data_IF_924091067550
#
_entry.id   IF_924091067550
#
_cell.length_a   1.000
_cell.length_b   1.000
_cell.length_c   1.000
_cell.angle_alpha   90.00
_cell.angle_beta   90.00
_cell.angle_gamma   90.00
#
_symmetry.space_group_name_H-M   'P 1'
#
loop_
_entity.id
_entity.type
_entity.pdbx_description
1 polymer ?
#
# COMPACT_ATOMS: atom_id res chain seq x y z
N UNK A 1 -21.53 -9.70 -9.34
CA UNK A 1 -20.31 -10.37 -10.31
C UNK A 1 -20.26 -9.88 -11.84
N UNK A 2 -21.39 -9.02 -12.48
CA UNK A 2 -20.68 -8.44 -13.43
C UNK A 2 -19.98 -7.56 -13.89
N UNK A 3 -19.66 -6.76 -13.03
CA UNK A 3 -19.07 -5.73 -12.44
C UNK A 3 -17.59 -5.92 -12.19
N UNK A 4 -17.36 -7.41 -11.56
CA UNK A 4 -16.05 -7.85 -11.03
C UNK A 4 -14.94 -8.39 -12.16
N UNK A 5 -15.40 -8.82 -12.97
CA UNK A 5 -14.34 -8.96 -14.36
C UNK A 5 -13.96 -8.04 -14.72
N UNK A 6 -14.59 -7.00 -15.37
CA UNK A 6 -14.44 -5.83 -15.87
C UNK A 6 -13.61 -4.94 -15.09
N UNK A 7 -13.80 -4.42 -13.60
CA UNK A 7 -12.72 -4.23 -12.49
C UNK A 7 -11.52 -4.23 -12.70
N UNK A 8 -11.29 -6.03 -12.74
CA UNK A 8 -9.99 -6.58 -12.89
C UNK A 8 -9.66 -6.81 -13.97
N UNK A 9 -9.94 -6.66 -15.10
CA UNK A 9 -9.34 -7.14 -15.89
C UNK A 9 -8.76 -5.77 -17.08
N UNK A 10 -9.99 -4.89 -16.54
CA UNK A 10 -9.90 -3.48 -17.70
C UNK A 10 -9.37 -2.65 -16.64
N UNK A 11 -10.40 -2.04 -15.26
CA UNK A 11 -9.81 -0.94 -15.05
C UNK A 11 -8.68 -0.55 -13.84
N UNK A 12 -8.68 -1.55 -13.57
CA UNK A 12 -7.51 -1.78 -12.66
C UNK A 12 -5.77 -1.58 -13.11
N UNK A 13 -5.91 -2.67 -14.48
CA UNK A 13 -4.90 -2.81 -15.26
C UNK A 13 -4.17 -1.23 -15.87
N UNK A 14 -5.46 -0.49 -16.41
CA UNK A 14 -5.27 0.62 -17.14
C UNK A 14 -5.24 1.61 -15.89
N UNK A 15 -5.97 1.62 -14.59
CA UNK A 15 -5.52 2.84 -13.48
C UNK A 15 -4.19 3.02 -13.34
N UNK A 16 -3.90 1.20 -12.98
CA UNK A 16 -2.08 1.09 -12.86
C UNK A 16 -1.04 1.75 -13.69
N UNK A 17 -1.54 1.71 -14.75
CA UNK A 17 -0.82 1.86 -16.44
C UNK A 17 -0.31 3.24 -15.85
N UNK A 18 -1.91 4.02 -16.08
CA UNK A 18 -1.60 5.42 -16.36
C UNK A 18 -1.33 6.24 -14.88
N UNK A 19 -1.62 5.19 -13.80
CA UNK A 19 -1.02 6.33 -12.80
C UNK A 19 0.41 5.60 -12.17
N UNK A 20 0.81 4.72 -12.61
CA UNK A 20 2.48 3.90 -12.34
C UNK A 20 3.20 4.69 -13.53
N UNK A 21 2.85 4.96 -14.29
CA UNK A 21 3.62 5.90 -15.15
C UNK A 21 4.77 6.78 -14.66
N UNK A 22 5.41 6.40 -13.73
CA UNK A 22 6.49 7.33 -12.84
C UNK A 22 7.30 7.66 -14.12
N UNK A 23 7.39 9.15 -14.64
CA UNK A 23 8.37 8.93 -15.54
C UNK A 23 9.72 8.83 -15.20
N UNK A 24 10.07 7.85 -15.82
CA UNK A 24 12.05 6.83 -15.25
C UNK A 24 12.96 8.29 -16.22
N UNK A 25 12.60 9.15 -17.28
CA UNK A 25 13.34 10.32 -17.42
C UNK A 25 14.22 11.08 -16.90
N UNK A 26 15.30 10.97 -16.76
CA UNK A 26 16.09 11.68 -15.78
C UNK A 26 15.64 10.83 -13.82
N UNK A 27 15.44 10.00 -13.61
CA UNK A 27 15.76 9.40 -12.22
C UNK A 27 17.18 9.07 -12.20
N UNK A 28 17.87 10.05 -11.10
CA UNK A 28 19.07 9.71 -10.62
C UNK A 28 18.97 8.77 -9.73
N UNK A 29 20.38 8.37 -9.35
CA UNK A 29 20.34 7.22 -8.00
C UNK A 29 19.96 8.01 -6.88
N UNK A 30 20.39 9.03 -6.81
CA UNK A 30 20.05 10.35 -5.87
C UNK A 30 18.41 10.67 -5.74
N UNK A 31 17.98 10.56 -6.45
CA UNK A 31 16.28 10.82 -6.14
C UNK A 31 16.17 9.27 -5.31
N UNK A 32 16.24 8.68 -5.43
CA UNK A 32 15.62 7.50 -4.69
C UNK A 32 16.63 7.12 -3.23
N UNK A 33 17.77 8.06 -2.71
CA UNK A 33 18.53 8.35 -1.32
C UNK A 33 17.45 9.38 -1.04
N UNK A 34 16.87 10.56 -1.74
CA UNK A 34 16.44 11.50 -0.87
C UNK A 34 15.45 11.38 0.15
N UNK A 35 15.49 11.75 1.27
CA UNK A 35 14.83 11.45 2.92
C UNK A 35 12.90 11.16 2.29
N UNK A 36 12.59 12.05 1.38
CA UNK A 36 11.21 12.21 1.34
C UNK A 36 10.67 10.74 0.71
N UNK A 37 11.17 10.57 -0.71
CA UNK A 37 10.84 9.29 -0.72
C UNK A 37 10.96 8.00 -0.11
N UNK A 38 12.13 8.27 0.17
CA UNK A 38 12.72 6.95 1.02
C UNK A 38 11.92 7.25 2.66
N UNK A 39 11.05 8.00 3.34
CA UNK A 39 10.53 8.31 4.55
C UNK A 39 8.72 8.00 4.01
N UNK A 40 8.18 7.87 2.55
CA UNK A 40 6.87 7.33 2.24
C UNK A 40 7.16 5.94 1.48
N UNK A 41 8.21 5.59 0.89
CA UNK A 41 7.96 4.22 1.05
C UNK A 41 8.39 3.25 2.40
N UNK A 42 9.33 3.92 3.17
CA UNK A 42 9.57 3.36 4.32
C UNK A 42 8.16 3.01 5.08
N UNK A 43 7.57 4.26 5.26
CA UNK A 43 5.95 5.11 6.32
C UNK A 43 4.95 4.10 5.53
N UNK A 44 4.97 3.84 4.30
CA UNK A 44 3.98 2.96 3.16
C UNK A 44 4.38 1.35 3.98
N UNK A 45 5.41 0.97 3.98
CA UNK A 45 5.46 -0.62 3.84
C UNK A 45 5.38 -1.18 5.63
N UNK A 46 6.01 -0.22 6.28
CA UNK A 46 6.42 -0.43 7.90
C UNK A 46 4.68 0.10 8.16
N UNK A 47 4.27 1.17 8.22
CA UNK A 47 3.32 1.66 8.90
C UNK A 47 2.26 0.73 8.79
N UNK A 48 2.04 0.69 7.50
CA UNK A 48 1.00 -0.72 6.74
C UNK A 48 1.01 -1.90 7.74
N UNK A 49 1.68 -2.08 7.57
CA UNK A 49 1.93 -4.40 8.18
C UNK A 49 2.27 -3.80 10.00
N UNK A 50 2.65 -2.88 10.62
CA UNK A 50 2.85 -2.89 12.24
C UNK A 50 1.76 -2.30 12.19
N UNK A 51 1.04 -1.48 11.64
CA UNK A 51 -0.44 -0.99 12.06
C UNK A 51 -1.71 -2.12 12.05
N UNK A 52 -1.62 -2.89 11.09
CA UNK A 52 -2.33 -4.26 10.49
C UNK A 52 -2.35 -4.88 11.51
N UNK A 53 -1.23 -5.36 12.19
CA UNK A 53 -0.81 -6.58 12.82
C UNK A 53 -0.80 -5.92 14.43
N UNK A 54 -0.45 -4.74 14.67
CA UNK A 54 -0.53 -4.03 16.44
C UNK A 54 -2.20 -4.01 16.47
N UNK A 55 -2.75 -3.92 15.41
CA UNK A 55 -4.10 -3.17 15.41
C UNK A 55 -4.82 -5.09 15.66
N UNK A 56 -4.49 -5.85 14.95
CA UNK A 56 -5.25 -7.06 15.32
C UNK A 56 -4.48 -7.89 16.31
N UNK A 57 -3.26 -7.41 16.75
CA UNK A 57 -2.98 -8.01 17.96
C UNK A 57 -3.24 -7.58 19.22
N UNK A 58 -3.68 -6.44 19.24
CA UNK A 58 -4.47 -5.63 20.55
C UNK A 58 -5.55 -5.89 20.54
N UNK A 59 -6.62 -6.28 19.19
CA UNK A 59 -8.21 -6.46 19.41
C UNK A 59 -8.45 -7.82 19.75
N UNK A 60 -7.50 -9.01 19.19
CA UNK A 60 -7.52 -10.35 20.10
C UNK A 60 -6.98 -10.50 21.52
N UNK A 61 -6.16 -9.42 21.91
CA UNK A 61 -5.62 -9.45 23.38
C UNK A 61 -6.56 -9.22 24.42
N UNK A 62 -7.41 -8.01 23.98
CA UNK A 62 -8.84 -7.28 24.61
C UNK A 62 -9.73 -8.03 24.29
N UNK A 63 -10.09 -8.89 23.85
CA UNK A 63 -11.24 -9.79 23.34
C UNK A 63 -12.27 -9.49 22.39
N UNK A 64 -11.73 -8.45 21.75
CA UNK A 64 -12.46 -7.71 20.83
C UNK A 64 -13.01 -8.66 19.53
N UNK A 65 -11.86 -9.62 19.51
CA UNK A 65 -12.09 -10.19 18.15
C UNK A 65 -11.23 -11.64 18.61
N UNK A 66 -11.28 -12.48 17.65
CA UNK A 66 -10.77 -14.05 17.88
C UNK A 66 -10.13 -14.40 16.51
N UNK A 67 -8.88 -15.07 16.97
CA UNK A 67 -8.34 -15.76 15.55
C UNK A 67 -9.29 -16.35 14.87
N UNK A 68 -9.59 -16.32 13.32
CA UNK A 68 -9.84 -16.66 12.63
C UNK A 68 -9.60 -18.45 13.34
N UNK A 69 -10.78 -19.38 13.11
CA UNK A 69 -10.66 -21.12 13.40
C UNK A 69 -9.14 -21.74 12.36
N UNK A 70 -8.28 -21.97 12.82
CA UNK A 70 -7.19 -22.69 12.07
C UNK A 70 -6.15 -22.06 11.73
N UNK A 71 -6.87 -20.54 11.85
CA UNK A 71 -5.27 -19.89 11.88
C UNK A 71 -4.26 -19.41 12.80
N UNK A 72 -3.08 -19.02 12.19
CA UNK A 72 -1.52 -18.95 12.85
C UNK A 72 -1.02 -17.78 13.20
N UNK A 73 -0.36 -17.56 14.46
CA UNK A 73 0.17 -16.01 14.24
C UNK A 73 0.75 -15.76 12.78
N UNK A 74 1.63 -16.67 12.49
CA UNK A 74 2.59 -16.39 10.98
C UNK A 74 1.15 -16.12 9.81
N UNK A 75 -0.13 -16.51 9.89
CA UNK A 75 -0.81 -16.30 8.73
C UNK A 75 -1.49 -14.79 8.99
N UNK A 76 -2.01 -14.56 10.15
CA UNK A 76 -2.10 -12.99 10.61
C UNK A 76 -0.64 -12.01 10.26
N UNK A 77 0.41 -12.08 10.19
CA UNK A 77 1.50 -11.52 9.75
C UNK A 77 1.75 -11.44 8.64
N UNK A 78 1.52 -12.80 7.46
CA UNK A 78 1.02 -12.87 6.15
C UNK A 78 0.29 -12.00 5.72
N UNK A 79 -0.83 -12.21 6.28
CA UNK A 79 -2.13 -10.98 5.65
C UNK A 79 -1.51 -9.86 5.91
N UNK A 80 -1.08 -9.05 6.88
CA UNK A 80 -0.99 -7.87 7.63
C UNK A 80 0.71 -7.03 6.48
N UNK A 81 1.35 -8.02 5.83
CA UNK A 81 2.16 -8.37 4.72
C UNK A 81 1.42 -7.87 3.66
N UNK A 82 0.46 -8.75 2.98
CA UNK A 82 -0.63 -8.34 1.91
C UNK A 82 -1.48 -7.09 2.16
N UNK A 83 -1.54 -6.89 3.61
CA UNK A 83 -2.43 -5.47 2.82
C UNK A 83 -1.43 -4.40 3.30
N UNK A 84 -0.08 -4.52 3.13
CA UNK A 84 0.90 -3.29 3.09
C UNK A 84 0.76 -3.41 1.42
N UNK A 85 0.82 -4.38 0.74
CA UNK A 85 0.87 -4.21 -0.38
C UNK A 85 -0.74 -3.46 -1.36
N UNK A 86 -0.60 -1.96 -1.00
CA UNK A 86 -1.42 -1.13 -1.31
C UNK A 86 -1.28 -0.60 -3.05
N UNK A 87 -0.60 -1.30 -3.94
CA UNK A 87 -0.26 -0.53 -5.00
C UNK A 87 -1.39 0.10 -5.78
N UNK A 88 -2.72 -0.08 -6.24
CA UNK A 88 -3.24 0.76 -6.78
C UNK A 88 -3.90 1.90 -6.11
N UNK A 89 -4.50 1.43 -4.34
CA UNK A 89 -4.95 2.81 -3.84
C UNK A 89 -4.14 3.29 -2.91
N UNK A 90 -3.20 2.93 -3.11
CA UNK A 90 -2.04 3.61 -2.67
C UNK A 90 -1.62 4.77 -3.47
N UNK A 91 -1.33 4.51 -5.11
CA UNK A 91 -1.15 5.57 -6.14
C UNK A 91 -2.27 6.03 -5.95
N UNK A 92 -3.31 6.11 -6.28
CA UNK A 92 -4.59 6.24 -6.04
C UNK A 92 -4.55 8.21 -4.78
N UNK A 93 -4.40 7.19 -3.24
CA UNK A 93 -4.21 8.28 -2.35
C UNK A 93 -2.95 9.20 -2.78
N UNK A 94 -1.74 8.87 -3.28
CA UNK A 94 -0.55 9.38 -3.78
C UNK A 94 -1.14 10.53 -4.62
N UNK A 95 -2.22 10.05 -5.74
CA UNK A 95 -2.15 11.52 -6.70
C UNK A 95 -3.16 12.28 -5.81
N UNK A 96 -4.08 11.59 -4.73
CA UNK A 96 -4.92 13.29 -4.18
C UNK A 96 -3.54 13.80 -3.00
N UNK A 97 -2.50 13.11 -2.59
CA UNK A 97 -1.84 13.80 -1.48
C UNK A 97 -0.84 14.95 -1.71
N UNK A 98 -0.70 15.02 -3.15
CA UNK A 98 0.58 15.85 -3.97
C UNK A 98 -0.51 16.29 -4.94
N UNK A 99 -0.31 18.13 -5.20
CA UNK A 99 -0.54 18.51 -6.31
C UNK A 99 0.48 18.31 -7.64
N UNK A 100 -0.05 18.03 -8.69
CA UNK A 100 0.80 18.16 -9.82
C UNK A 100 1.88 19.56 -9.77
N UNK A 101 2.95 19.57 -9.70
CA UNK A 101 3.87 20.92 -10.10
C UNK A 101 4.05 22.00 -8.74
N UNK A 102 3.63 21.59 -7.55
CA UNK A 102 3.99 21.94 -5.87
C UNK A 102 5.35 21.08 -5.35
N UNK A 103 5.65 20.17 -5.96
CA UNK A 103 6.93 19.49 -5.16
C UNK A 103 8.48 20.26 -6.16
N UNK A 104 9.12 20.45 -5.62
CA UNK A 104 10.34 20.69 -6.80
C UNK A 104 11.26 19.33 -6.63
N UNK A 105 10.35 18.34 -6.53
CA UNK A 105 10.99 16.44 -6.51
C UNK A 105 10.06 15.95 -7.28
#
# INVERSE_FOLDING_TARGET
HALHPWVAYAILPLFAFANAGVSLTGVNLHSFTHHVPLGIAAGLLIGKTVGVFGFTWIAIKTGMAALPNGANWGQVFGVAILCGIGFTMSLFVGSLAFVPGSSDY
#
